data_IF_171262928529
#
_entry.id   IF_171262928529
#
_cell.length_a   1.000
_cell.length_b   1.000
_cell.length_c   1.000
_cell.angle_alpha   90.00
_cell.angle_beta   90.00
_cell.angle_gamma   90.00
#
_symmetry.space_group_name_H-M   'P 1'
#
loop_
_entity.id
_entity.type
_entity.pdbx_description
1 polymer ?
#
# COMPACT_ATOMS: atom_id res chain seq x y z
N UNK A 1 -22.73 -1.60 -7.86
CA UNK A 1 -22.91 -3.12 -7.60
C UNK A 1 -23.48 -2.84 -6.37
N UNK A 2 -24.67 -3.65 -6.13
CA UNK A 2 -25.44 -3.54 -4.84
C UNK A 2 -25.23 -4.67 -4.19
N UNK A 3 -24.55 -4.51 -3.08
CA UNK A 3 -24.01 -5.45 -1.97
C UNK A 3 -24.95 -5.21 -0.81
N UNK A 4 -25.19 -6.53 0.13
CA UNK A 4 -26.06 -6.40 1.81
C UNK A 4 -24.63 -6.78 1.96
N UNK A 5 -24.60 -6.49 3.00
CA UNK A 5 -23.40 -6.56 4.80
C UNK A 5 -24.20 -7.24 4.84
N UNK A 6 -24.15 -8.50 6.08
CA UNK A 6 -24.13 -8.74 6.74
C UNK A 6 -23.52 -9.15 8.24
N UNK A 7 -23.71 -8.86 9.40
CA UNK A 7 -23.01 -8.66 10.24
C UNK A 7 -23.24 -9.65 11.23
N UNK A 8 -22.55 -10.66 12.15
CA UNK A 8 -23.36 -11.82 12.67
C UNK A 8 -22.52 -11.36 14.18
N UNK A 9 -23.34 -11.22 15.15
CA UNK A 9 -22.90 -10.91 16.48
C UNK A 9 -22.97 -11.96 17.26
N UNK A 10 -21.49 -12.41 17.77
CA UNK A 10 -20.94 -13.74 18.52
C UNK A 10 -20.18 -13.04 19.28
N UNK A 11 -19.41 -14.08 20.00
CA UNK A 11 -18.11 -14.18 20.72
C UNK A 11 -16.88 -14.31 19.97
N UNK A 12 -16.06 -13.74 20.50
CA UNK A 12 -14.64 -14.13 19.93
C UNK A 12 -14.28 -15.28 20.00
N UNK A 13 -14.65 -16.24 21.45
CA UNK A 13 -14.30 -17.56 21.37
C UNK A 13 -15.07 -18.37 20.24
N UNK A 14 -16.06 -18.04 19.66
CA UNK A 14 -17.30 -18.60 19.16
C UNK A 14 -16.84 -18.12 16.96
N UNK A 15 -16.15 -17.39 17.06
CA UNK A 15 -16.40 -16.94 15.59
C UNK A 15 -15.53 -17.54 14.53
N UNK A 16 -15.13 -18.51 15.12
CA UNK A 16 -13.85 -19.32 13.84
C UNK A 16 -14.74 -20.40 13.50
N UNK A 17 -16.13 -20.58 14.68
CA UNK A 17 -16.70 -21.72 14.30
C UNK A 17 -17.99 -20.96 13.33
N UNK A 18 -18.22 -19.70 13.65
CA UNK A 18 -19.45 -19.07 13.16
C UNK A 18 -18.90 -18.95 11.49
N UNK A 19 -17.68 -18.62 11.10
CA UNK A 19 -16.94 -18.51 9.76
C UNK A 19 -16.78 -19.76 8.91
N UNK A 20 -16.95 -21.36 9.54
CA UNK A 20 -16.68 -22.35 9.74
C UNK A 20 -18.29 -22.58 9.06
N UNK A 21 -19.56 -22.52 9.89
CA UNK A 21 -20.76 -22.86 9.52
C UNK A 21 -21.24 -22.17 8.52
N UNK A 22 -20.79 -20.71 7.94
CA UNK A 22 -21.14 -20.02 7.25
C UNK A 22 -20.75 -20.41 6.09
N UNK A 23 -19.54 -21.67 5.67
CA UNK A 23 -19.15 -22.19 4.49
C UNK A 23 -20.21 -23.08 3.79
N UNK A 24 -20.82 -23.84 4.97
CA UNK A 24 -22.74 -24.40 4.69
C UNK A 24 -23.57 -23.85 3.75
N UNK A 25 -23.45 -22.46 3.98
CA UNK A 25 -24.66 -21.49 3.09
C UNK A 25 -23.37 -21.31 1.72
N UNK A 26 -22.53 -21.22 1.59
CA UNK A 26 -21.79 -20.70 0.47
C UNK A 26 -20.50 -19.46 0.85
N UNK A 27 -20.76 -19.23 2.09
CA UNK A 27 -19.67 -17.71 2.57
C UNK A 27 -18.40 -18.23 3.07
N UNK A 28 -17.55 -18.05 2.02
CA UNK A 28 -16.29 -18.61 2.37
C UNK A 28 -15.01 -17.71 2.80
N UNK A 29 -16.03 -16.12 2.73
CA UNK A 29 -14.52 -14.92 2.80
C UNK A 29 -15.61 -14.08 4.03
N UNK A 30 -14.63 -14.16 5.23
CA UNK A 30 -15.07 -13.29 6.29
C UNK A 30 -13.99 -12.66 6.90
N UNK A 31 -14.54 -11.29 7.30
CA UNK A 31 -14.29 -9.89 8.05
C UNK A 31 -14.32 -10.50 10.03
N UNK A 32 -13.51 -10.76 10.64
CA UNK A 32 -13.73 -10.85 11.68
C UNK A 32 -13.17 -9.37 12.72
N UNK A 33 -14.28 -8.84 12.95
CA UNK A 33 -13.76 -7.75 14.02
C UNK A 33 -14.03 -8.01 15.78
N UNK A 34 -13.00 -8.21 16.26
CA UNK A 34 -13.32 -8.47 17.44
C UNK A 34 -11.79 -7.17 18.24
N UNK A 35 -11.67 -7.31 19.53
CA UNK A 35 -10.50 -6.33 20.53
C UNK A 35 -9.30 -7.67 20.88
N UNK A 36 -9.34 -8.69 20.22
CA UNK A 36 -8.18 -9.27 20.20
C UNK A 36 -7.03 -8.72 20.27
N UNK A 37 -5.98 -8.67 20.78
CA UNK A 37 -4.61 -7.93 20.38
C UNK A 37 -3.62 -9.87 19.56
N UNK A 38 -3.17 -9.01 18.63
CA UNK A 38 -2.86 -10.13 17.78
C UNK A 38 -1.17 -10.12 18.29
N UNK A 39 -0.47 -11.20 18.84
CA UNK A 39 0.85 -11.79 19.09
C UNK A 39 1.17 -11.42 17.89
N UNK A 40 2.85 -11.17 18.71
CA UNK A 40 4.27 -10.74 17.30
C UNK A 40 4.20 -11.83 16.37
N UNK A 41 3.85 -13.64 16.78
CA UNK A 41 4.13 -14.35 15.70
C UNK A 41 3.23 -14.01 14.39
N UNK A 42 1.61 -13.69 15.14
CA UNK A 42 0.65 -13.90 14.41
C UNK A 42 0.69 -12.60 13.40
N UNK A 43 1.34 -11.19 14.21
CA UNK A 43 1.59 -10.00 12.99
C UNK A 43 2.95 -10.19 12.24
N UNK A 44 3.90 -11.28 12.69
CA UNK A 44 4.90 -11.68 11.52
C UNK A 44 4.64 -12.27 10.11
N UNK A 45 3.40 -13.52 10.76
CA UNK A 45 2.91 -14.09 9.69
C UNK A 45 1.50 -13.25 8.63
N UNK A 46 1.75 -12.29 9.21
CA UNK A 46 0.45 -11.19 8.40
C UNK A 46 1.24 -10.65 7.87
N UNK A 47 2.64 -10.19 7.43
CA UNK A 47 3.40 -9.31 7.32
C UNK A 47 2.85 -7.83 7.63
N UNK A 48 2.05 -7.60 8.60
CA UNK A 48 1.53 -6.23 9.37
C UNK A 48 2.72 -5.97 10.21
N UNK A 49 3.46 -4.66 10.44
CA UNK A 49 4.19 -4.00 10.62
C UNK A 49 3.61 -2.96 11.57
N UNK A 50 2.74 -2.92 12.22
CA UNK A 50 1.80 -2.50 13.05
C UNK A 50 0.80 -2.89 14.12
N UNK A 51 1.29 -3.31 15.45
CA UNK A 51 0.53 -2.92 16.36
C UNK A 51 -0.44 -1.91 16.84
N UNK A 52 -1.77 -1.99 16.28
CA UNK A 52 -2.79 -0.70 16.80
C UNK A 52 -2.79 -1.11 18.20
N UNK A 53 -3.31 -0.39 19.17
CA UNK A 53 -3.95 -0.63 20.23
C UNK A 53 -5.29 -0.71 20.45
N UNK A 54 -5.56 -1.96 20.39
CA UNK A 54 -7.03 -2.06 20.40
C UNK A 54 -7.97 -2.08 22.17
N UNK A 55 -8.72 -1.85 22.00
CA UNK A 55 -9.26 -1.74 23.59
C UNK A 55 -9.23 -2.77 23.90
N UNK A 56 -9.48 -3.22 25.39
CA UNK A 56 -10.01 -4.32 26.00
C UNK A 56 -11.17 -5.45 25.64
N UNK A 57 -10.00 -6.39 25.02
CA UNK A 57 -11.13 -7.50 25.08
C UNK A 57 -12.26 -7.46 25.89
N UNK A 58 -13.48 -7.50 25.42
CA UNK A 58 -14.72 -7.65 26.29
C UNK A 58 -15.14 -8.66 25.87
N UNK A 59 -14.72 -9.57 24.51
CA UNK A 59 -15.35 -10.90 24.71
C UNK A 59 -16.64 -10.91 22.97
N UNK A 60 -16.57 -9.58 22.72
CA UNK A 60 -17.72 -9.35 21.72
C UNK A 60 -16.96 -9.46 20.52
N UNK A 61 -17.09 -10.20 19.24
CA UNK A 61 -17.31 -10.42 17.86
C UNK A 61 -17.82 -10.11 16.68
N UNK A 62 -18.04 -9.59 16.28
CA UNK A 62 -18.37 -9.76 15.22
C UNK A 62 -17.93 -10.23 13.33
N UNK A 63 -18.43 -11.16 13.09
CA UNK A 63 -17.95 -11.74 11.79
C UNK A 63 -19.25 -11.13 10.35
N UNK A 64 -18.52 -10.42 9.39
CA UNK A 64 -18.99 -9.97 8.65
C UNK A 64 -18.69 -10.29 7.46
N UNK A 65 -19.59 -10.40 6.40
CA UNK A 65 -19.59 -10.88 4.92
C UNK A 65 -20.24 -10.01 4.24
N UNK A 66 -20.07 -9.79 2.91
CA UNK A 66 -20.65 -9.18 1.62
C UNK A 66 -21.45 -9.96 0.62
N UNK A 67 -22.16 -9.70 0.02
CA UNK A 67 -22.97 -10.64 -0.95
C UNK A 67 -24.07 -9.55 -1.78
N UNK A 68 -23.32 -10.41 -3.39
CA UNK A 68 -24.43 -9.34 -4.10
C UNK A 68 -25.70 -9.86 -4.67
N UNK A 69 -27.02 -9.42 -4.27
CA UNK A 69 -27.97 -9.85 -4.36
C UNK A 69 -28.79 -9.61 -6.33
N UNK A 70 -28.38 -10.73 -6.59
CA UNK A 70 -29.15 -10.58 -8.32
C UNK A 70 -30.80 -9.85 -8.33
N UNK A 71 -31.42 -11.15 -6.70
CA UNK A 71 -32.67 -10.62 -7.39
C UNK A 71 -33.06 -10.44 -5.71
N UNK A 72 -34.49 -10.05 -5.66
CA UNK A 72 -35.10 -9.72 -3.97
C UNK A 72 -35.50 -11.27 -3.43
N UNK A 73 -36.04 -12.22 -4.56
CA UNK A 73 -36.03 -13.52 -4.27
C UNK A 73 -35.19 -14.51 -3.47
N UNK A 74 -33.87 -14.07 -4.28
CA UNK A 74 -32.64 -14.79 -3.73
C UNK A 74 -31.90 -14.46 -2.38
N UNK A 75 -32.41 -13.14 -2.24
CA UNK A 75 -31.64 -12.33 -0.95
C UNK A 75 -32.60 -12.91 -0.03
N UNK A 76 -34.11 -13.12 0.33
CA UNK A 76 -34.96 -13.52 0.95
C UNK A 76 -34.55 -15.39 1.45
N UNK A 77 -34.69 -15.59 0.30
CA UNK A 77 -34.02 -17.29 0.43
C UNK A 77 -32.61 -17.63 1.13
N UNK A 78 -31.56 -16.60 0.56
CA UNK A 78 -29.98 -16.60 1.52
C UNK A 78 -30.63 -16.13 2.79
N UNK A 79 -31.11 -14.77 3.47
CA UNK A 79 -31.90 -14.78 4.92
C UNK A 79 -32.48 -15.55 5.13
N UNK A 80 -33.07 -16.39 4.77
CA UNK A 80 -33.71 -17.57 5.54
C UNK A 80 -33.34 -18.78 5.83
N UNK A 81 -32.17 -19.17 4.83
CA UNK A 81 -31.02 -20.41 5.49
C UNK A 81 -30.22 -20.15 6.53
N UNK A 82 -30.07 -18.84 6.07
CA UNK A 82 -29.02 -18.56 7.38
C UNK A 82 -29.34 -17.90 8.76
N UNK A 83 -30.68 -18.12 8.88
CA UNK A 83 -31.24 -17.78 9.66
C UNK A 83 -31.87 -19.06 10.67
N UNK A 84 -32.20 -20.31 9.48
CA UNK A 84 -32.21 -21.29 10.08
C UNK A 84 -30.51 -21.98 10.63
N UNK A 85 -29.66 -21.86 9.75
CA UNK A 85 -28.65 -22.15 10.37
C UNK A 85 -27.75 -21.86 11.38
N UNK A 86 -28.41 -20.38 11.81
CA UNK A 86 -27.49 -19.63 13.07
C UNK A 86 -28.46 -20.34 14.13
N UNK A 87 -29.53 -21.05 13.96
CA UNK A 87 -30.73 -21.05 15.00
C UNK A 87 -30.44 -22.61 15.85
N UNK A 88 -30.14 -23.31 14.69
CA UNK A 88 -29.81 -24.53 15.20
C UNK A 88 -28.77 -24.93 15.79
N UNK A 89 -27.39 -23.44 15.38
CA UNK A 89 -26.53 -23.67 15.71
C UNK A 89 -25.73 -23.68 17.07
N UNK A 90 -26.08 -23.32 18.24
CA UNK A 90 -26.32 -23.37 19.31
C UNK A 90 -26.84 -24.87 19.64
N UNK A 91 -27.52 -25.36 18.94
CA UNK A 91 -27.97 -26.65 20.01
C UNK A 91 -26.94 -27.94 19.13
N UNK A 92 -26.39 -27.54 18.35
CA UNK A 92 -25.68 -28.48 17.35
C UNK A 92 -24.04 -28.76 18.01
N UNK A 93 -23.52 -27.41 17.79
CA UNK A 93 -21.87 -27.18 18.45
C UNK A 93 -21.58 -26.15 19.46
N UNK A 94 -22.43 -26.11 19.97
CA UNK A 94 -22.80 -25.14 21.49
C UNK A 94 -21.97 -24.30 21.77
N UNK A 95 -22.38 -23.45 20.84
CA UNK A 95 -21.73 -22.17 20.32
C UNK A 95 -22.84 -21.41 21.59
N UNK A 96 -22.47 -20.05 21.83
CA UNK A 96 -23.95 -19.17 22.41
C UNK A 96 -24.45 -18.62 21.53
N UNK A 97 -25.73 -18.35 21.21
CA UNK A 97 -26.86 -18.19 20.45
C UNK A 97 -26.34 -16.16 19.80
N UNK A 98 -26.21 -16.76 18.42
CA UNK A 98 -26.29 -15.41 17.56
C UNK A 98 -27.28 -14.95 17.14
N UNK A 99 -26.97 -13.66 16.64
CA UNK A 99 -28.08 -12.95 15.98
C UNK A 99 -27.46 -12.02 14.71
N UNK A 100 -27.80 -11.58 13.68
CA UNK A 100 -27.41 -10.87 12.45
C UNK A 100 -27.99 -10.12 12.30
N UNK A 101 -27.86 -8.85 11.90
CA UNK A 101 -27.99 -7.85 11.27
C UNK A 101 -27.59 -7.35 9.51
N UNK A 102 -28.35 -6.80 8.86
CA UNK A 102 -28.29 -7.00 7.10
C UNK A 102 -28.18 -5.23 6.78
N UNK A 103 -27.46 -4.91 6.19
CA UNK A 103 -27.31 -3.62 5.95
C UNK A 103 -27.30 -3.47 4.15
N UNK A 104 -28.62 -2.84 3.46
CA UNK A 104 -28.12 -2.30 2.37
C UNK A 104 -26.92 -1.72 2.12
N UNK A 105 -25.56 -1.98 1.20
CA UNK A 105 -24.89 -1.36 1.24
C UNK A 105 -24.06 -1.22 -0.67
N UNK A 106 -24.49 0.10 -1.00
CA UNK A 106 -24.04 0.34 -2.46
C UNK A 106 -22.39 0.43 -2.80
N UNK A 107 -21.82 -0.46 -3.42
CA UNK A 107 -20.22 -0.23 -3.75
C UNK A 107 -19.87 1.27 -3.48
N UNK A 108 -20.60 2.20 -4.63
CA UNK A 108 -20.28 3.39 -4.16
C UNK A 108 -20.08 4.12 -2.71
N UNK A 109 -21.08 3.62 -1.87
CA UNK A 109 -20.66 3.76 -0.32
C UNK A 109 -19.41 3.71 0.12
N UNK A 110 -18.85 2.08 -0.01
CA UNK A 110 -17.77 1.77 0.42
C UNK A 110 -16.52 2.10 -0.19
N UNK A 111 -16.64 2.48 -1.65
CA UNK A 111 -15.71 2.70 -2.56
C UNK A 111 -14.82 4.60 -2.63
N UNK A 112 -16.23 5.04 -1.79
CA UNK A 112 -16.43 7.19 -1.45
C UNK A 112 -16.11 6.88 0.10
N UNK A 113 -16.23 6.25 0.98
CA UNK A 113 -15.95 6.39 2.38
C UNK A 113 -13.99 6.73 2.66
N UNK A 114 -13.31 5.98 2.49
CA UNK A 114 -11.73 6.50 2.52
C UNK A 114 -11.51 7.30 1.34
N UNK A 115 -12.44 8.03 0.70
CA UNK A 115 -11.74 9.75 0.37
C UNK A 115 -12.00 10.74 1.30
N UNK A 116 -13.19 10.53 2.24
CA UNK A 116 -13.08 11.55 3.00
C UNK A 116 -12.22 11.89 3.99
N UNK A 117 -11.20 11.04 4.05
CA UNK A 117 -10.33 10.71 4.42
C UNK A 117 -8.90 11.17 4.18
N UNK A 118 -8.54 11.49 2.68
CA UNK A 118 -7.32 11.19 1.99
C UNK A 118 -7.78 12.93 1.69
N UNK A 119 -7.13 13.63 2.38
CA UNK A 119 -6.67 14.87 2.07
C UNK A 119 -5.08 15.57 1.58
N UNK A 120 -5.34 16.78 0.80
CA UNK A 120 -4.22 17.06 0.06
C UNK A 120 -2.79 17.28 1.17
N UNK A 121 -1.57 16.67 1.05
CA UNK A 121 -0.80 17.22 2.39
C UNK A 121 0.83 17.49 1.45
N UNK A 122 1.57 17.95 2.10
CA UNK A 122 3.08 18.37 1.71
C UNK A 122 4.02 17.48 2.15
N UNK A 123 5.01 16.92 0.89
CA UNK A 123 6.33 16.48 1.30
C UNK A 123 7.00 17.69 0.79
N UNK A 124 7.82 18.48 1.33
CA UNK A 124 8.46 19.87 0.97
C UNK A 124 8.03 20.37 -0.22
N UNK A 125 8.38 20.82 -1.51
CA UNK A 125 8.13 21.38 -2.56
C UNK A 125 6.83 20.54 -3.26
N UNK A 126 6.40 19.37 -2.82
CA UNK A 126 5.96 18.40 -3.61
C UNK A 126 4.56 18.30 -3.09
N UNK A 127 3.22 18.93 -4.03
CA UNK A 127 1.66 18.69 -3.41
C UNK A 127 1.47 17.00 -3.61
N UNK A 128 1.08 16.21 -2.92
CA UNK A 128 -0.13 15.19 -3.20
C UNK A 128 -1.36 15.74 -2.89
N UNK A 129 -2.02 15.39 -3.78
CA UNK A 129 -3.57 15.81 -4.38
C UNK A 129 -4.52 14.98 -4.61
N UNK A 130 -5.07 14.34 -4.10
CA UNK A 130 -6.40 13.33 -4.63
C UNK A 130 -6.94 13.82 -6.04
N UNK A 131 -7.68 13.45 -6.79
CA UNK A 131 -7.89 13.55 -7.91
C UNK A 131 -9.65 14.39 -7.95
N UNK A 132 -10.57 13.99 -6.69
CA UNK A 132 -11.59 14.78 -6.48
C UNK A 132 -11.30 15.87 -5.61
N UNK A 133 -9.97 16.49 -4.98
CA UNK A 133 -9.89 17.80 -4.38
C UNK A 133 -9.66 18.09 -5.06
N UNK A 134 -10.03 19.70 -4.64
CA UNK A 134 -9.50 21.01 -5.35
C UNK A 134 -7.93 21.54 -4.78
N UNK A 135 -6.81 21.62 -5.63
CA UNK A 135 -5.73 22.16 -4.87
C UNK A 135 -6.42 23.29 -4.08
N UNK A 136 -5.79 23.25 -2.81
CA UNK A 136 -5.83 24.23 -1.76
C UNK A 136 -5.01 25.48 -2.33
N UNK A 137 -5.42 26.63 -1.79
CA UNK A 137 -4.52 27.54 -2.02
C UNK A 137 -3.59 27.27 -0.72
N UNK A 138 -2.22 27.64 -1.03
CA UNK A 138 -1.27 27.40 -0.17
C UNK A 138 -0.75 27.39 1.68
N UNK A 139 -2.11 28.28 1.76
CA UNK A 139 -2.55 28.65 3.01
C UNK A 139 -3.37 27.47 3.94
N UNK A 140 -4.11 26.28 3.43
CA UNK A 140 -5.12 25.38 3.90
C UNK A 140 -4.29 24.46 3.93
N UNK A 141 -3.28 24.07 3.40
CA UNK A 141 -2.07 22.48 3.38
C UNK A 141 -2.03 21.65 4.41
N UNK A 142 -2.78 20.78 5.11
CA UNK A 142 -1.46 20.09 6.66
C UNK A 142 -0.54 19.71 6.10
N UNK A 143 0.04 20.52 6.99
CA UNK A 143 1.81 20.02 6.96
C UNK A 143 1.49 18.72 8.27
N UNK A 144 2.28 17.63 7.41
CA UNK A 144 2.80 16.70 8.23
C UNK A 144 4.17 16.94 8.84
N UNK A 145 3.82 17.38 9.88
CA UNK A 145 5.17 17.54 10.50
C UNK A 145 6.30 16.71 11.03
N UNK A 146 6.94 16.08 9.95
CA UNK A 146 8.20 15.14 10.25
C UNK A 146 9.09 16.46 10.73
N UNK A 147 10.08 16.37 12.10
CA UNK A 147 10.61 17.43 12.36
C UNK A 147 11.62 17.40 11.70
N UNK A 148 11.54 19.01 10.58
CA UNK A 148 12.34 19.79 10.30
C UNK A 148 11.95 21.43 11.01
N UNK A 149 12.86 22.13 11.11
CA UNK A 149 12.67 23.22 11.94
C UNK A 149 11.87 24.15 11.44
N UNK A 150 10.70 25.29 11.93
CA UNK A 150 9.22 25.68 11.77
C UNK A 150 9.68 27.09 11.13
N UNK A 151 10.51 27.59 10.12
CA UNK A 151 10.98 28.95 10.29
C UNK A 151 10.88 29.29 8.56
N UNK A 152 10.66 28.35 7.21
CA UNK A 152 10.24 28.94 6.54
C UNK A 152 8.75 29.03 5.98
N UNK A 153 8.78 30.13 5.28
CA UNK A 153 7.34 30.74 5.19
C UNK A 153 7.25 29.89 3.53
N UNK A 154 5.92 29.12 3.70
CA UNK A 154 5.48 28.07 2.54
C UNK A 154 5.45 28.76 1.36
N UNK A 155 6.09 28.75 0.42
CA UNK A 155 6.20 28.83 -0.86
C UNK A 155 5.31 28.04 -1.90
N UNK A 156 4.52 28.77 -2.85
CA UNK A 156 3.64 27.52 -3.65
C UNK A 156 4.19 26.70 -4.17
N UNK A 157 3.78 25.24 -4.44
CA UNK A 157 4.05 23.97 -4.77
C UNK A 157 4.84 24.32 -5.64
N UNK A 158 6.09 23.92 -6.11
CA UNK A 158 6.71 23.87 -7.57
C UNK A 158 6.12 22.29 -8.49
N UNK A 159 5.90 21.16 -7.18
CA UNK A 159 5.35 20.20 -7.92
C UNK A 159 3.73 19.26 -7.10
N UNK A 160 3.37 19.26 -8.20
CA UNK A 160 1.73 18.62 -7.93
C UNK A 160 1.91 16.98 -8.27
N UNK A 161 1.26 16.41 -7.82
CA UNK A 161 0.91 15.28 -7.91
C UNK A 161 -0.19 14.90 -7.72
N UNK A 162 -0.89 14.32 -8.71
CA UNK A 162 -2.41 14.10 -8.31
C UNK A 162 -2.36 12.32 -8.63
N UNK A 163 -3.13 11.62 -7.16
CA UNK A 163 -3.19 10.62 -7.06
C UNK A 163 -4.74 10.01 -6.72
N UNK A 164 -5.03 8.94 -7.65
CA UNK A 164 -6.44 7.80 -6.91
C UNK A 164 -5.74 6.71 -6.65
N UNK A 165 -5.39 6.58 -5.42
CA UNK A 165 -5.00 5.73 -4.73
C UNK A 165 -5.65 4.20 -4.79
N UNK A 166 -6.88 4.58 -5.34
CA UNK A 166 -7.36 2.95 -5.46
C UNK A 166 -7.76 1.91 -4.40
N UNK A 167 -7.52 0.90 -4.49
CA UNK A 167 -6.78 0.01 -3.99
C UNK A 167 -5.67 -0.70 -3.93
N UNK A 168 -4.94 0.09 -4.16
CA UNK A 168 -3.68 -0.36 -4.58
C UNK A 168 -2.98 1.11 -3.18
N UNK A 169 -1.63 0.27 -3.06
CA UNK A 169 -0.74 0.79 -2.04
C UNK A 169 -0.09 2.17 -2.60
N UNK A 170 0.45 2.87 -1.31
CA UNK A 170 1.16 4.27 -2.18
C UNK A 170 0.22 5.49 -2.38
N UNK A 171 -0.50 5.68 -1.55
CA UNK A 171 -1.56 6.74 -0.88
C UNK A 171 -0.61 8.20 -0.86
N UNK A 172 0.27 7.48 -0.45
CA UNK A 172 1.68 9.08 -0.32
C UNK A 172 1.47 9.60 1.15
N UNK A 173 0.30 9.12 1.96
CA UNK A 173 0.51 9.76 3.14
C UNK A 173 1.36 8.78 4.26
N UNK A 174 1.59 7.87 3.70
CA UNK A 174 2.78 7.46 4.46
C UNK A 174 4.48 7.84 4.73
N UNK A 175 4.58 7.61 5.82
CA UNK A 175 6.19 7.76 5.96
C UNK A 175 7.03 7.82 5.19
N UNK A 176 7.13 6.08 4.52
CA UNK A 176 7.67 5.52 3.80
C UNK A 176 7.91 6.08 2.09
N UNK A 177 6.89 6.81 1.86
CA UNK A 177 6.29 7.53 0.53
C UNK A 177 7.25 8.67 0.69
N UNK A 178 6.62 9.45 1.73
CA UNK A 178 7.33 10.78 1.84
C UNK A 178 9.04 10.69 2.02
N UNK A 179 9.34 9.76 2.68
CA UNK A 179 11.14 9.15 2.75
C UNK A 179 11.56 9.02 1.07
N UNK A 180 10.92 8.07 0.60
CA UNK A 180 11.37 7.93 -1.31
C UNK A 180 11.26 9.24 -1.96
N UNK A 181 10.01 9.70 -1.64
CA UNK A 181 10.03 11.66 -2.22
C UNK A 181 10.72 12.82 -2.17
N UNK A 182 11.57 12.36 -1.10
CA UNK A 182 12.71 13.47 -0.33
C UNK A 182 13.96 12.69 -1.24
N UNK A 183 14.02 11.65 -1.17
CA UNK A 183 14.65 10.73 -2.01
C UNK A 183 15.47 11.15 -2.90
N UNK A 184 14.11 10.93 -3.75
CA UNK A 184 13.75 11.40 -5.31
C UNK A 184 14.37 12.77 -5.62
N UNK A 185 13.64 13.84 -5.11
CA UNK A 185 13.82 15.05 -5.03
C UNK A 185 15.59 15.52 -4.67
N UNK A 186 15.91 14.81 -3.63
CA UNK A 186 17.44 15.61 -3.24
C UNK A 186 18.40 14.43 -4.53
N UNK A 187 17.96 13.49 -5.35
CA UNK A 187 19.21 13.14 -5.80
C UNK A 187 18.71 13.22 -7.45
N UNK A 188 17.46 13.05 -8.27
CA UNK A 188 17.08 13.37 -9.25
C UNK A 188 18.01 14.01 -10.29
N UNK A 189 18.23 13.76 -11.12
CA UNK A 189 18.70 15.11 -11.93
C UNK A 189 18.19 15.20 -13.87
N UNK A 190 17.74 16.42 -14.30
CA UNK A 190 16.98 16.47 -15.67
C UNK A 190 17.58 15.77 -16.74
N UNK A 191 16.86 14.59 -17.45
CA UNK A 191 17.02 13.32 -18.03
C UNK A 191 17.40 12.19 -17.65
N UNK A 192 17.48 11.83 -15.91
CA UNK A 192 17.59 10.92 -15.66
C UNK A 192 16.38 9.64 -16.39
N UNK A 193 17.11 8.20 -16.10
CA UNK A 193 16.22 7.48 -16.19
C UNK A 193 16.13 6.58 -14.68
N UNK A 194 14.56 6.20 -14.55
CA UNK A 194 14.35 6.01 -13.29
C UNK A 194 13.65 4.76 -13.13
N UNK A 195 13.84 3.69 -12.45
CA UNK A 195 13.38 2.56 -11.93
C UNK A 195 12.52 2.61 -10.71
N UNK A 196 10.96 2.02 -10.65
CA UNK A 196 10.52 1.99 -9.58
C UNK A 196 10.11 0.41 -9.65
N UNK A 197 10.07 -0.06 -8.74
CA UNK A 197 10.15 -1.58 -7.71
C UNK A 197 9.39 -1.56 -7.04
N UNK A 198 7.91 -2.33 -7.30
CA UNK A 198 7.06 -2.08 -6.67
C UNK A 198 5.82 -0.73 -6.51
N UNK A 199 5.66 -0.83 -7.59
CA UNK A 199 5.50 0.78 -7.99
C UNK A 199 4.12 1.40 -7.08
N UNK A 200 3.16 0.27 -7.12
CA UNK A 200 2.18 0.61 -6.57
C UNK A 200 0.98 1.24 -7.58
N UNK A 201 0.82 2.37 -6.29
CA UNK A 201 -0.01 3.68 -7.10
C UNK A 201 0.61 4.12 -8.07
N UNK A 202 1.86 4.47 -8.18
CA UNK A 202 2.64 4.81 -9.65
C UNK A 202 3.08 6.43 -8.76
N UNK A 203 3.09 6.69 -7.59
CA UNK A 203 3.25 8.25 -6.67
C UNK A 203 4.78 8.22 -7.06
N UNK A 204 6.02 7.24 -7.04
CA UNK A 204 7.30 7.48 -7.16
C UNK A 204 7.96 8.02 -8.41
N UNK A 205 7.22 7.51 -9.36
CA UNK A 205 7.76 7.39 -11.21
C UNK A 205 6.66 8.59 -11.35
N UNK A 206 5.87 9.25 -10.59
CA UNK A 206 5.12 10.35 -11.59
C UNK A 206 6.14 11.68 -11.03
N UNK A 207 5.96 11.20 -9.41
CA UNK A 207 7.46 12.04 -8.81
C UNK A 207 8.21 12.03 -9.38
N UNK A 208 8.89 11.05 -10.18
CA UNK A 208 10.38 11.17 -10.79
C UNK A 208 10.60 12.25 -12.14
N UNK A 209 9.34 12.20 -12.70
CA UNK A 209 9.12 12.60 -13.87
C UNK A 209 9.10 14.15 -13.51
N UNK A 210 8.35 14.35 -12.99
CA UNK A 210 7.94 15.96 -12.52
C UNK A 210 8.94 16.64 -11.68
N UNK A 211 9.92 15.54 -11.01
CA UNK A 211 11.39 16.10 -11.22
C UNK A 211 12.23 16.09 -11.86
N UNK A 212 12.08 16.13 -13.40
CA UNK A 212 12.75 16.45 -14.14
C UNK A 212 13.45 14.44 -14.85
N UNK A 213 13.23 13.20 -14.55
CA UNK A 213 13.83 12.33 -15.02
C UNK A 213 13.03 12.38 -16.45
N UNK A 214 13.83 11.55 -17.77
CA UNK A 214 13.38 11.42 -19.04
C UNK A 214 12.47 10.17 -19.09
N UNK A 215 12.36 9.41 -18.15
CA UNK A 215 11.59 8.41 -18.39
C UNK A 215 11.65 7.50 -17.26
N UNK A 216 10.45 6.51 -16.85
CA UNK A 216 10.19 5.82 -16.02
C UNK A 216 10.23 4.67 -16.23
N UNK A 217 10.60 3.22 -15.94
CA UNK A 217 10.18 2.08 -15.98
C UNK A 217 9.65 1.59 -14.39
N UNK A 218 8.39 1.05 -14.48
CA UNK A 218 7.98 0.91 -13.68
C UNK A 218 7.39 -0.59 -13.22
N UNK A 219 7.68 -1.56 -12.57
CA UNK A 219 7.13 -2.74 -12.49
C UNK A 219 6.48 -2.92 -11.18
N UNK A 220 5.76 -3.68 -10.75
CA UNK A 220 4.76 -4.63 -10.14
C UNK A 220 4.35 -6.30 -9.90
N UNK A 221 4.29 -6.64 -8.89
CA UNK A 221 3.49 -7.78 -8.90
C UNK A 221 2.13 -7.90 -9.05
N UNK A 222 1.42 -7.27 -8.63
CA UNK A 222 0.17 -7.05 -8.67
C UNK A 222 -0.46 -6.50 -9.82
N UNK A 223 -0.89 -7.02 -10.69
CA UNK A 223 -1.71 -6.46 -11.76
C UNK A 223 -2.09 -5.59 -11.93
N UNK A 224 -3.26 -5.32 -10.65
CA UNK A 224 -4.43 -3.72 -10.01
C UNK A 224 -3.26 -2.63 -10.11
N UNK A 225 -2.36 -2.90 -9.30
CA UNK A 225 -1.23 -1.72 -8.77
C UNK A 225 -0.80 -1.23 -10.33
N UNK A 226 -0.60 -2.02 -10.92
CA UNK A 226 -0.32 -1.15 -12.81
C UNK A 226 -1.09 -0.75 -13.22
N UNK A 227 -2.71 -1.28 -13.07
CA UNK A 227 -3.18 -0.30 -14.35
C UNK A 227 -3.98 0.98 -13.16
N UNK A 228 -3.58 1.08 -11.94
CA UNK A 228 -3.74 2.25 -10.99
C UNK A 228 -3.06 2.67 -11.26
N UNK A 229 -1.45 2.34 -11.60
CA UNK A 229 -0.43 3.54 -12.15
C UNK A 229 -0.40 4.06 -13.38
N UNK A 230 -1.00 3.33 -14.25
CA UNK A 230 -1.54 3.87 -15.40
C UNK A 230 -2.66 4.79 -15.70
N UNK A 231 -3.86 4.83 -14.81
CA UNK A 231 -4.23 5.25 -14.68
C UNK A 231 -3.87 7.19 -13.59
N UNK A 232 -2.87 6.88 -12.64
CA UNK A 232 -2.64 7.91 -11.99
C UNK A 232 -1.46 8.79 -12.88
N UNK A 233 -0.67 8.24 -13.63
CA UNK A 233 -0.12 8.74 -14.78
C UNK A 233 -0.75 9.21 -16.03
N UNK A 234 -1.96 8.59 -16.48
CA UNK A 234 -2.39 9.68 -17.45
C UNK A 234 -3.37 10.93 -16.88
N UNK A 235 -3.91 10.49 -15.09
CA UNK A 235 -4.36 12.47 -14.47
C UNK A 235 -3.27 12.74 -14.30
N UNK A 236 -2.04 12.55 -14.40
CA UNK A 236 -0.69 13.35 -13.86
C UNK A 236 -0.05 13.92 -15.34
N UNK A 237 -1.04 13.55 -17.04
CA UNK A 237 -0.32 14.17 -17.78
C UNK A 237 1.27 13.82 -18.26
N UNK A 238 1.81 12.66 -17.91
CA UNK A 238 2.35 12.16 -18.23
C UNK A 238 2.60 11.41 -19.73
N UNK A 239 3.61 11.95 -20.32
CA UNK A 239 3.49 11.40 -21.80
C UNK A 239 3.77 9.71 -22.10
N UNK A 240 3.30 8.96 -22.59
CA UNK A 240 3.56 7.68 -22.85
C UNK A 240 4.99 7.09 -23.32
N UNK A 241 5.35 7.81 -23.75
CA UNK A 241 6.97 7.70 -24.50
C UNK A 241 7.68 7.83 -23.29
N UNK A 242 7.99 8.55 -22.13
CA UNK A 242 8.29 8.64 -20.66
C UNK A 242 7.73 7.38 -19.31
N UNK A 243 6.49 6.34 -19.92
CA UNK A 243 6.64 5.52 -18.99
C UNK A 243 6.75 4.45 -19.68
N UNK A 244 7.17 3.31 -18.79
CA UNK A 244 6.79 1.60 -19.40
C UNK A 244 6.57 1.09 -17.85
N UNK A 245 5.65 0.14 -18.29
CA UNK A 245 5.12 -0.19 -17.34
C UNK A 245 5.26 -1.99 -17.47
N UNK A 246 5.55 -3.05 -16.30
CA UNK A 246 5.53 -4.69 -15.95
C UNK A 246 4.84 -4.77 -15.26
N UNK A 247 4.52 -6.05 -15.30
CA UNK A 247 3.94 -6.75 -14.68
C UNK A 247 4.69 -8.33 -14.21
N UNK A 248 5.10 -8.22 -12.56
CA UNK A 248 6.14 -9.47 -12.21
C UNK A 248 6.98 -9.35 -11.17
N UNK A 249 7.44 -10.33 -10.81
CA UNK A 249 7.92 -11.01 -9.92
C UNK A 249 9.12 -10.51 -9.91
N UNK A 250 10.27 -9.16 -9.87
CA UNK A 250 11.83 -9.11 -10.27
C UNK A 250 12.63 -9.67 -9.48
N UNK A 251 11.85 -10.90 -8.51
CA UNK A 251 12.82 -11.56 -7.41
C UNK A 251 13.04 -12.71 -8.59
N UNK A 252 12.28 -13.39 -8.77
CA UNK A 252 12.27 -14.82 -9.09
C UNK A 252 12.31 -14.66 -10.72
N UNK A 253 11.63 -13.61 -11.64
CA UNK A 253 11.24 -14.08 -12.83
C UNK A 253 12.85 -13.32 -13.81
N UNK A 254 13.85 -14.14 -14.32
CA UNK A 254 14.74 -13.62 -15.02
C UNK A 254 14.22 -12.74 -16.57
N UNK A 255 13.54 -13.49 -17.29
CA UNK A 255 12.73 -13.20 -18.40
C UNK A 255 12.51 -11.27 -18.09
N UNK A 256 11.61 -11.48 -17.33
CA UNK A 256 11.24 -9.93 -16.57
C UNK A 256 12.62 -8.91 -16.49
N UNK A 257 13.44 -9.92 -16.11
CA UNK A 257 14.91 -8.41 -15.50
C UNK A 257 15.26 -8.66 -16.76
N UNK A 258 15.78 -9.52 -17.72
CA UNK A 258 16.24 -8.80 -18.97
C UNK A 258 15.48 -7.95 -20.03
N UNK A 259 13.99 -8.06 -19.78
CA UNK A 259 13.03 -7.19 -20.12
C UNK A 259 13.12 -5.33 -19.71
N UNK A 260 13.30 -5.75 -18.70
CA UNK A 260 13.91 -4.17 -17.65
C UNK A 260 14.83 -3.67 -18.45
N UNK A 261 15.73 -4.52 -18.35
CA UNK A 261 17.35 -4.29 -18.71
C UNK A 261 17.20 -3.98 -20.28
N UNK A 262 16.80 -4.09 -20.90
CA UNK A 262 16.72 -3.67 -22.89
C UNK A 262 17.36 -3.16 -22.78
N UNK A 263 16.83 -1.63 -22.70
CA UNK A 263 17.42 -0.88 -22.79
C UNK A 263 18.26 -0.09 -22.44
N UNK A 264 19.03 -0.72 -21.37
CA UNK A 264 20.15 -0.34 -20.32
C UNK A 264 19.68 0.06 -19.08
N UNK A 265 21.20 0.19 -18.17
CA UNK A 265 20.48 0.77 -16.87
C UNK A 265 20.19 1.90 -16.59
N UNK A 266 19.75 2.25 -15.49
CA UNK A 266 19.27 3.13 -14.76
C UNK A 266 20.35 3.93 -14.14
N UNK A 267 20.08 5.68 -13.66
CA UNK A 267 20.54 6.66 -13.15
C UNK A 267 20.14 6.86 -11.67
N UNK A 268 18.13 6.53 -11.36
CA UNK A 268 18.07 6.17 -9.99
C UNK A 268 17.16 4.71 -9.80
N UNK A 269 17.34 3.98 -9.12
CA UNK A 269 16.47 3.20 -8.78
C UNK A 269 15.65 3.55 -7.23
N UNK A 270 14.04 3.09 -7.50
CA UNK A 270 13.64 3.81 -6.37
C UNK A 270 13.08 1.94 -5.68
N UNK A 271 13.00 2.14 -4.69
CA UNK A 271 12.21 0.44 -4.13
C UNK A 271 11.56 0.86 -2.91
N UNK A 272 10.13 1.13 -2.57
CA UNK A 272 9.54 1.19 -1.60
C UNK A 272 8.53 0.25 -1.20
N UNK A 273 8.87 -1.00 -0.46
CA UNK A 273 8.19 -2.41 -0.60
C UNK A 273 8.40 -2.70 0.99
N UNK A 274 8.62 -4.22 1.10
CA UNK A 274 8.99 -4.68 2.91
C UNK A 274 10.60 -5.31 2.84
N UNK A 275 10.57 -4.93 3.79
CA UNK A 275 12.47 -4.73 3.55
C UNK A 275 13.07 -6.50 3.60
N UNK A 276 12.57 -7.14 3.77
CA UNK A 276 12.48 -8.94 3.75
C UNK A 276 12.64 -9.07 1.92
N UNK A 277 11.99 -8.23 1.02
CA UNK A 277 11.88 -8.46 -0.28
C UNK A 277 13.41 -7.80 -0.61
N UNK A 278 13.34 -6.54 -0.27
CA UNK A 278 14.51 -5.95 -0.43
C UNK A 278 16.01 -7.08 -0.14
N UNK A 279 16.05 -7.27 0.79
CA UNK A 279 17.29 -7.59 1.63
C UNK A 279 16.98 -8.94 0.57
N UNK A 280 16.44 -9.83 -0.29
CA UNK A 280 16.93 -10.68 -1.10
C UNK A 280 17.46 -10.52 -2.42
N UNK A 281 17.23 -9.17 -2.73
CA UNK A 281 17.32 -8.21 -4.24
C UNK A 281 18.43 -7.54 -4.41
N UNK A 282 18.88 -7.12 -2.84
CA UNK A 282 20.25 -6.49 -2.49
C UNK A 282 21.14 -7.00 -3.21
N UNK A 283 21.66 -8.58 -3.33
CA UNK A 283 22.36 -9.31 -4.17
C UNK A 283 22.59 -8.72 -5.58
N UNK A 284 21.58 -8.58 -6.70
CA UNK A 284 21.30 -8.51 -7.74
C UNK A 284 21.29 -6.64 -8.37
N UNK A 285 20.34 -6.06 -7.37
CA UNK A 285 20.31 -4.24 -7.60
C UNK A 285 21.07 -3.38 -8.28
N UNK A 286 22.11 -3.81 -7.71
CA UNK A 286 23.74 -3.05 -9.06
C UNK A 286 23.37 -3.05 -10.18
N UNK A 287 22.49 -4.27 -10.35
CA UNK A 287 22.93 -4.84 -12.13
C UNK A 287 21.45 -3.88 -13.04
N UNK A 288 20.56 -3.28 -11.87
CA UNK A 288 19.99 -2.41 -12.31
C UNK A 288 20.37 -1.03 -12.63
N UNK A 289 21.64 -0.43 -12.09
CA UNK A 289 22.27 0.89 -11.75
C UNK A 289 23.54 1.06 -13.15
N UNK A 290 23.58 2.32 -13.69
CA UNK A 290 24.62 2.23 -14.05
C UNK A 290 26.01 2.62 -12.51
N UNK A 291 27.40 2.92 -13.25
CA UNK A 291 28.40 3.28 -12.20
C UNK A 291 27.80 4.37 -11.88
N UNK A 292 28.13 4.98 -10.60
CA UNK A 292 27.59 6.34 -10.06
C UNK A 292 26.11 6.46 -9.47
N UNK A 293 25.22 5.51 -10.18
CA UNK A 293 23.90 5.30 -10.29
C UNK A 293 22.95 5.04 -8.25
N UNK A 294 22.17 5.76 -8.37
CA UNK A 294 21.67 5.90 -7.10
C UNK A 294 20.15 4.53 -6.63
N UNK A 295 20.52 3.85 -5.51
CA UNK A 295 19.25 3.21 -5.38
C UNK A 295 18.71 3.62 -4.05
N UNK A 296 17.69 4.53 -3.86
CA UNK A 296 16.95 4.69 -2.73
C UNK A 296 15.55 3.30 -2.07
N UNK A 297 15.80 3.23 -1.23
CA UNK A 297 15.04 2.25 -0.25
C UNK A 297 14.45 2.66 0.69
N UNK A 298 12.64 1.70 1.19
CA UNK A 298 11.84 2.33 2.08
C UNK A 298 11.13 1.36 2.20
N UNK A 299 10.30 1.51 2.84
CA UNK A 299 8.95 0.17 3.69
C UNK A 299 10.02 -0.34 4.63
N UNK A 300 10.91 -0.01 5.11
CA UNK A 300 12.13 -0.53 6.12
C UNK A 300 11.72 0.11 7.17
N UNK A 301 11.22 -1.13 8.34
CA UNK A 301 11.15 -0.56 9.73
C UNK A 301 12.40 -0.16 10.16
N UNK A 302 12.53 0.42 11.11
CA UNK A 302 14.30 1.00 12.04
C UNK A 302 14.58 0.00 12.56
N UNK A 303 14.18 -0.91 13.16
CA UNK A 303 14.36 -2.20 13.57
C UNK A 303 14.96 -3.36 12.50
N UNK A 304 14.43 -3.01 11.44
CA UNK A 304 15.17 -3.76 10.04
C UNK A 304 16.31 -3.33 9.29
N UNK A 305 16.85 -2.03 9.55
CA UNK A 305 17.96 -1.19 9.23
C UNK A 305 19.10 -1.98 8.92
N UNK A 306 19.44 -3.19 9.62
CA UNK A 306 20.44 -3.41 9.88
C UNK A 306 20.25 -4.38 8.94
N UNK A 307 19.23 -5.16 8.57
CA UNK A 307 19.25 -6.47 7.70
C UNK A 307 20.00 -5.50 6.33
N UNK A 308 19.35 -4.22 5.73
CA UNK A 308 19.17 -3.63 4.75
C UNK A 308 21.22 -3.00 4.78
N UNK A 309 21.86 -2.91 5.66
CA UNK A 309 22.77 -2.22 5.76
C UNK A 309 24.08 -3.43 5.71
N UNK A 310 23.72 -4.74 6.31
CA UNK A 310 24.52 -5.97 5.89
C UNK A 310 24.37 -6.68 4.82
N UNK A 311 22.91 -6.44 4.15
CA UNK A 311 22.78 -6.86 2.44
C UNK A 311 24.18 -5.65 1.46
N UNK A 312 24.01 -4.55 2.17
CA UNK A 312 24.77 -3.52 1.09
C UNK A 312 25.79 -3.81 1.02
N UNK A 313 26.48 -3.65 2.52
CA UNK A 313 28.07 -4.77 3.11
C UNK A 313 28.22 -5.75 2.02
N UNK A 314 27.47 -6.54 2.33
CA UNK A 314 27.53 -7.96 1.58
C UNK A 314 27.85 -7.86 -0.38
N UNK A 315 27.54 -6.66 -0.15
CA UNK A 315 27.57 -6.18 -2.27
C UNK A 315 28.58 -5.49 -2.06
N UNK A 316 29.82 -5.81 -3.29
CA UNK A 316 30.88 -5.29 -2.75
C UNK A 316 30.39 -3.99 -4.18
N UNK A 317 29.65 -3.97 -5.30
CA UNK A 317 29.60 -3.15 -6.10
C UNK A 317 28.46 -1.78 -5.46
N UNK A 318 27.91 -1.74 -4.03
CA UNK A 318 27.20 -0.73 -3.47
C UNK A 318 28.07 -0.37 -2.55
N UNK A 319 27.60 1.49 -2.06
CA UNK A 319 28.40 1.80 -1.15
C UNK A 319 26.99 2.78 -0.69
N UNK A 320 27.03 2.27 0.95
CA UNK A 320 25.90 3.46 1.51
C UNK A 320 26.15 4.46 1.33
N UNK A 321 25.34 5.52 1.36
CA UNK A 321 25.22 7.06 0.97
C UNK A 321 24.65 7.56 2.89
N UNK A 322 23.76 7.25 2.79
CA UNK A 322 23.01 7.42 4.22
C UNK A 322 21.58 7.06 4.84
N UNK A 323 21.03 7.09 5.72
CA UNK A 323 20.03 6.59 6.27
C UNK A 323 19.21 7.39 6.81
N UNK A 324 18.06 7.93 6.51
CA UNK A 324 17.12 9.13 7.01
C UNK A 324 15.79 8.59 7.69
N UNK A 325 15.54 8.22 8.88
CA UNK A 325 13.96 8.11 9.38
C UNK A 325 13.60 9.20 9.70
N UNK A 326 11.97 8.58 9.57
CA UNK A 326 10.69 9.38 9.75
C UNK A 326 9.64 8.77 10.31
N UNK A 327 9.82 8.47 11.85
CA UNK A 327 8.64 7.61 12.40
C UNK A 327 9.49 6.78 13.09
N UNK A 328 8.78 5.57 12.43
CA UNK A 328 9.32 4.37 12.62
C UNK A 328 9.87 3.66 11.78
N UNK A 329 10.00 4.76 10.73
CA UNK A 329 10.88 3.84 9.10
C UNK A 329 11.80 4.48 8.81
N UNK A 330 12.27 3.97 7.81
CA UNK A 330 13.63 4.29 7.45
C UNK A 330 13.82 4.59 6.12
N UNK A 331 14.61 5.44 5.20
CA UNK A 331 14.90 5.03 4.23
C UNK A 331 16.41 4.97 4.07
N UNK A 332 16.92 4.28 3.42
CA UNK A 332 18.12 3.87 3.37
C UNK A 332 18.61 4.37 1.67
N UNK A 333 19.97 4.57 1.70
CA UNK A 333 20.29 5.50 0.65
C UNK A 333 21.85 4.37 -0.06
N UNK A 334 21.56 4.14 -1.13
CA UNK A 334 23.17 3.61 -1.30
C UNK A 334 23.06 3.92 -2.93
N UNK A 335 24.44 3.96 -3.50
CA UNK A 335 25.03 4.29 -4.32
C UNK A 335 26.31 3.01 -5.70
N UNK A 336 25.96 3.00 -6.77
CA UNK A 336 26.79 1.85 -7.17
C UNK A 336 28.28 2.45 -7.74
N UNK A 337 29.00 1.85 -7.35
CA UNK A 337 30.70 2.13 -7.88
C UNK A 337 31.02 1.91 -8.71
#
# INVERSE_FOLDING_TARGET
MKYTQFTIKTTTKDADLVSVLLMDVGICDVQIENNVQLTDEELNQMYADFKKELPEDDGSCDVIFYREEETPEEGRLFRQKLTDLLKEAPDIYGIDPVTFECKDTDSADWENNWKEYFKPFRVDQILIAPTWEAIPDSTDVLENKGSVDQTEELSDPEIIIRIDPGMAFGTGTHETTRLCLRGLAQYIQKGDRVLDLGCGSGILGIGSIKLGAASVTSVDIDEQAVKVAIENYEVNQVPAEQSTFYIGDVVSDEDLKTQILQDGTYDVVAVNILAEVIAQMLSTLDQYLKTGGILIMSGILQEKEELIRSGIKANPSLELIDVVPDGDWVRVTARKK
#
